data_IF_443218304320
#
_entry.id   IF_443218304320
#
_cell.length_a   1.000
_cell.length_b   1.000
_cell.length_c   1.000
_cell.angle_alpha   90.00
_cell.angle_beta   90.00
_cell.angle_gamma   90.00
#
_symmetry.space_group_name_H-M   'P 1'
#
loop_
_entity.id
_entity.type
_entity.pdbx_description
1 polymer ?
#
# COMPACT_ATOMS: atom_id res chain seq x y z
N UNK A 1 20.88 -27.17 1.64
CA UNK A 1 20.69 -27.79 0.02
C UNK A 1 19.36 -28.62 -0.02
N UNK A 2 18.82 -28.12 -0.54
CA UNK A 2 17.42 -28.68 -1.36
C UNK A 2 17.50 -28.60 -2.72
N UNK A 3 17.75 -29.51 -3.44
CA UNK A 3 18.00 -29.64 -4.77
C UNK A 3 16.30 -29.64 -5.26
N UNK A 4 15.80 -28.14 -6.17
CA UNK A 4 14.71 -28.17 -6.79
C UNK A 4 14.85 -29.15 -8.16
N UNK A 5 13.46 -29.92 -8.17
CA UNK A 5 13.63 -31.11 -9.47
C UNK A 5 12.80 -30.04 -10.58
N UNK A 6 13.78 -29.94 -11.29
CA UNK A 6 13.36 -29.43 -13.00
C UNK A 6 12.66 -30.02 -13.83
N UNK A 7 11.70 -30.30 -14.31
CA UNK A 7 10.80 -30.95 -14.97
C UNK A 7 10.89 -30.75 -16.26
N UNK A 8 11.49 -30.82 -17.27
CA UNK A 8 11.39 -30.53 -19.03
C UNK A 8 10.78 -31.39 -19.63
N UNK A 9 9.51 -31.52 -20.02
CA UNK A 9 9.10 -32.27 -20.95
C UNK A 9 9.18 -31.39 -22.59
N UNK A 10 9.69 -31.48 -23.41
CA UNK A 10 9.60 -31.48 -24.54
C UNK A 10 9.16 -32.88 -25.54
N UNK A 11 8.07 -32.94 -26.47
CA UNK A 11 8.09 -33.93 -27.18
C UNK A 11 7.15 -32.89 -28.66
N UNK A 12 7.99 -32.92 -29.69
CA UNK A 12 7.19 -32.72 -31.14
C UNK A 12 6.22 -33.39 -31.62
N UNK A 13 5.32 -32.71 -32.21
CA UNK A 13 4.39 -33.46 -33.01
C UNK A 13 4.08 -32.50 -34.31
N UNK A 14 3.90 -33.27 -35.19
CA UNK A 14 4.23 -32.38 -36.70
C UNK A 14 3.08 -31.50 -37.15
N UNK A 15 3.21 -31.10 -38.33
CA UNK A 15 2.10 -30.21 -39.19
C UNK A 15 0.83 -31.05 -39.87
N UNK A 16 -0.08 -30.03 -39.69
CA UNK A 16 -1.55 -30.37 -40.39
C UNK A 16 -2.17 -28.99 -41.30
N UNK A 17 -1.68 -28.45 -42.26
CA UNK A 17 -1.81 -27.05 -42.63
C UNK A 17 -3.61 -27.56 -43.61
N UNK A 18 -4.68 -26.86 -42.59
CA UNK A 18 -5.70 -26.94 -43.55
C UNK A 18 -6.70 -25.56 -43.63
N UNK A 19 -7.22 -25.30 -44.35
CA UNK A 19 -7.82 -23.92 -44.44
C UNK A 19 -8.95 -23.72 -43.74
N UNK A 20 -9.19 -22.77 -42.90
CA UNK A 20 -10.67 -22.05 -42.57
C UNK A 20 -10.32 -20.76 -42.71
N UNK A 21 -12.37 -20.25 -42.98
CA UNK A 21 -11.77 -18.94 -43.37
C UNK A 21 -11.83 -18.15 -42.55
N UNK A 22 -11.43 -16.37 -43.49
CA UNK A 22 -11.21 -15.19 -42.22
C UNK A 22 -12.82 -14.87 -42.15
N UNK A 23 -13.01 -15.22 -40.81
CA UNK A 23 -13.41 -14.72 -39.85
C UNK A 23 -13.19 -13.07 -39.44
N UNK A 24 -13.46 -11.98 -40.07
CA UNK A 24 -13.28 -10.52 -39.45
C UNK A 24 -13.72 -10.62 -38.37
N UNK A 25 -12.85 -11.61 -36.96
CA UNK A 25 -13.25 -11.47 -35.85
C UNK A 25 -12.90 -9.68 -35.55
N UNK A 26 -13.51 -8.74 -35.46
CA UNK A 26 -13.48 -6.85 -34.42
C UNK A 26 -12.65 -7.45 -33.56
N UNK A 27 -11.40 -7.57 -33.59
CA UNK A 27 -10.51 -7.03 -32.66
C UNK A 27 -10.70 -6.27 -31.86
N UNK A 28 -11.46 -6.00 -31.00
CA UNK A 28 -11.54 -5.42 -29.88
C UNK A 28 -10.27 -5.50 -29.29
N UNK A 29 -9.03 -3.79 -29.55
CA UNK A 29 -8.26 -4.00 -28.80
C UNK A 29 -8.35 -3.71 -27.69
N UNK A 30 -8.23 -5.25 -26.89
CA UNK A 30 -7.88 -4.95 -25.22
C UNK A 30 -6.51 -4.30 -25.47
N UNK A 31 -6.30 -3.34 -25.21
CA UNK A 31 -4.70 -2.76 -24.48
C UNK A 31 -4.39 -3.99 -23.99
N UNK A 32 -2.77 -3.76 -24.47
CA UNK A 32 -2.24 -5.53 -23.45
C UNK A 32 -2.17 -4.94 -22.09
N UNK A 33 -2.42 -5.71 -21.27
CA UNK A 33 -2.62 -5.78 -19.98
C UNK A 33 -0.92 -5.65 -19.48
N UNK A 34 -0.88 -4.56 -19.22
CA UNK A 34 0.45 -3.81 -18.70
C UNK A 34 0.73 -4.66 -16.98
N UNK A 35 1.83 -4.94 -17.23
CA UNK A 35 2.45 -5.48 -15.81
C UNK A 35 2.73 -4.56 -14.95
N UNK A 36 2.31 -4.53 -13.90
CA UNK A 36 2.59 -3.59 -12.82
C UNK A 36 3.97 -4.03 -11.98
N UNK A 37 4.47 -2.92 -11.69
CA UNK A 37 5.69 -3.66 -10.90
C UNK A 37 5.33 -2.36 -9.25
N UNK A 38 5.78 -3.43 -7.97
CA UNK A 38 5.97 -2.89 -7.00
C UNK A 38 6.54 -1.75 -6.62
N UNK A 39 6.03 -0.53 -6.25
CA UNK A 39 6.51 1.01 -5.84
C UNK A 39 6.72 1.36 -7.19
N UNK A 40 6.33 1.01 -8.65
CA UNK A 40 6.38 2.03 -9.83
C UNK A 40 5.78 3.15 -9.95
N UNK A 41 4.41 3.57 -8.43
CA UNK A 41 3.95 4.62 -8.41
C UNK A 41 4.66 6.12 -7.98
N UNK A 42 5.34 5.98 -6.96
CA UNK A 42 6.50 6.54 -6.17
C UNK A 42 7.37 6.74 -7.58
N UNK A 43 7.81 6.05 -8.03
CA UNK A 43 9.26 5.57 -8.71
C UNK A 43 10.64 5.02 -7.82
N UNK A 44 11.59 5.56 -8.21
CA UNK A 44 12.65 4.65 -7.50
C UNK A 44 13.81 6.00 -7.45
N UNK A 45 15.02 6.20 -6.69
CA UNK A 45 16.17 6.65 -6.84
C UNK A 45 15.39 8.17 -5.93
N UNK A 46 15.82 9.07 -6.64
CA UNK A 46 15.97 10.60 -6.60
C UNK A 46 14.09 11.39 -5.95
N UNK A 47 13.83 10.49 -7.08
CA UNK A 47 11.95 10.85 -6.99
C UNK A 47 10.80 10.45 -5.22
N UNK A 48 11.69 8.97 -5.14
CA UNK A 48 10.92 8.68 -4.56
C UNK A 48 11.68 9.31 -2.81
N UNK A 49 13.03 10.16 -2.73
CA UNK A 49 13.87 10.50 -1.96
C UNK A 49 12.68 12.16 -1.68
N UNK A 50 12.57 12.45 -3.28
CA UNK A 50 12.07 14.12 -2.82
C UNK A 50 10.64 13.77 -2.29
N UNK A 51 10.06 12.68 -2.11
CA UNK A 51 8.54 12.21 -1.80
C UNK A 51 8.74 12.11 -0.54
N UNK A 52 9.11 11.23 0.06
CA UNK A 52 9.69 10.67 1.57
C UNK A 52 9.96 12.04 2.01
N UNK A 53 10.83 13.24 1.32
CA UNK A 53 11.23 14.59 2.23
C UNK A 53 10.11 15.37 2.26
N UNK A 54 9.17 15.40 1.21
CA UNK A 54 7.97 16.32 1.59
C UNK A 54 7.19 15.80 2.37
N UNK A 55 7.35 14.62 2.74
CA UNK A 55 5.95 13.53 3.33
C UNK A 55 6.53 12.73 4.73
N UNK A 56 7.59 13.62 5.76
CA UNK A 56 8.30 12.94 6.59
C UNK A 56 7.84 12.12 7.69
N UNK A 57 6.29 12.83 7.53
CA UNK A 57 5.26 11.84 8.64
C UNK A 57 4.75 10.49 7.75
N UNK A 58 5.17 10.37 6.28
CA UNK A 58 4.62 8.99 6.01
C UNK A 58 5.27 8.31 5.91
N UNK A 59 5.37 6.72 6.45
CA UNK A 59 6.16 5.59 6.21
C UNK A 59 5.68 4.45 5.16
N UNK A 60 6.28 4.53 4.35
CA UNK A 60 6.18 3.25 3.13
C UNK A 60 6.86 2.32 2.76
N UNK A 61 6.17 1.05 3.36
CA UNK A 61 6.90 -0.15 3.70
C UNK A 61 7.04 -1.28 2.62
N UNK A 62 6.04 -1.13 1.72
CA UNK A 62 5.97 -1.76 0.18
C UNK A 62 7.44 -1.93 -0.48
N UNK A 63 8.41 -0.89 -0.59
CA UNK A 63 9.71 -0.83 -1.05
C UNK A 63 10.65 -1.52 -0.47
N UNK A 64 10.85 -1.86 0.94
CA UNK A 64 11.96 -2.41 1.78
C UNK A 64 11.63 -3.30 2.57
N UNK A 65 10.39 -4.18 2.44
CA UNK A 65 10.17 -5.28 3.25
C UNK A 65 9.54 -6.52 2.22
N UNK A 66 10.59 -7.66 1.86
CA UNK A 66 9.92 -8.55 1.27
C UNK A 66 8.75 -9.09 1.82
N UNK A 67 8.55 -9.37 3.28
CA UNK A 67 7.50 -9.66 4.13
C UNK A 67 5.77 -9.06 3.63
N UNK A 68 6.28 -7.96 3.26
CA UNK A 68 4.84 -7.05 3.02
C UNK A 68 4.84 -7.48 1.21
N UNK A 69 6.07 -7.35 0.25
CA UNK A 69 5.68 -7.58 -0.62
C UNK A 69 4.79 -8.61 -1.13
N UNK A 70 4.95 -10.23 0.09
CA UNK A 70 5.03 -11.24 -0.15
C UNK A 70 2.98 -11.41 0.06
N UNK A 71 3.25 -10.46 1.07
CA UNK A 71 1.62 -10.44 1.38
C UNK A 71 0.55 -9.31 0.68
N UNK A 72 1.01 -8.63 -0.41
CA UNK A 72 0.79 -7.58 -0.92
C UNK A 72 0.43 -8.52 -2.48
N UNK A 73 1.58 -9.51 -2.69
CA UNK A 73 1.12 -10.19 -4.00
C UNK A 73 -0.17 -11.29 -3.43
N UNK A 74 -0.41 -11.59 -2.37
CA UNK A 74 -1.55 -12.70 -2.03
C UNK A 74 -2.82 -11.91 -2.19
N UNK A 75 -2.96 -10.57 -1.41
CA UNK A 75 -4.38 -9.72 -1.36
C UNK A 75 -4.29 -8.99 -2.98
N UNK A 76 -3.81 -8.74 -3.69
CA UNK A 76 -3.80 -8.73 -5.18
C UNK A 76 -4.20 -9.36 -6.17
N UNK A 77 -4.12 -11.07 -5.87
CA UNK A 77 -4.51 -11.72 -6.40
C UNK A 77 -6.00 -12.57 -6.61
N UNK A 78 -6.57 -12.35 -7.69
CA UNK A 78 -8.14 -12.37 -7.68
C UNK A 78 -8.44 -13.14 -6.96
N UNK A 79 -7.54 -14.45 -7.14
CA UNK A 79 -7.97 -15.87 -6.71
C UNK A 79 -8.09 -16.25 -5.05
N UNK A 80 -7.87 -14.69 -4.50
CA UNK A 80 -7.45 -14.93 -3.37
C UNK A 80 -8.32 -14.10 -2.89
N UNK A 81 -9.80 -15.25 -2.37
CA UNK A 81 -11.10 -14.33 -2.04
C UNK A 81 -11.21 -14.92 -0.14
N UNK A 82 -12.65 -14.50 -0.14
CA UNK A 82 -13.55 -15.37 1.18
C UNK A 82 -12.72 -14.93 2.62
N UNK A 83 -12.60 -15.25 3.46
CA UNK A 83 -12.02 -16.07 4.43
C UNK A 83 -10.01 -15.88 4.39
N UNK A 84 -9.94 -16.53 3.31
CA UNK A 84 -8.28 -16.63 2.66
C UNK A 84 -7.80 -15.56 2.59
N UNK A 85 -9.15 -14.41 1.80
CA UNK A 85 -8.39 -12.82 1.62
C UNK A 85 -8.21 -12.26 3.28
N UNK A 86 -9.24 -12.37 3.97
CA UNK A 86 -9.24 -11.89 4.93
C UNK A 86 -7.79 -12.24 6.40
N UNK A 87 -7.60 -13.69 6.14
CA UNK A 87 -6.65 -13.82 6.66
C UNK A 87 -5.10 -13.54 6.23
N UNK A 88 -5.00 -13.42 5.00
CA UNK A 88 -4.16 -12.76 4.63
C UNK A 88 -3.79 -11.13 4.31
N UNK A 89 -4.83 -10.48 4.39
CA UNK A 89 -5.11 -9.19 4.46
C UNK A 89 -4.69 -8.75 5.96
N UNK A 90 -5.11 -9.31 7.05
CA UNK A 90 -5.07 -9.29 8.24
C UNK A 90 -3.38 -9.74 8.82
N UNK A 91 -2.86 -10.18 8.03
CA UNK A 91 -0.88 -10.86 7.67
C UNK A 91 -0.50 -9.25 7.40
N UNK A 92 -0.96 -8.63 6.10
CA UNK A 92 -0.30 -7.47 5.55
C UNK A 92 -0.18 -6.60 6.65
N UNK A 93 -1.37 -5.93 7.53
CA UNK A 93 -1.82 -4.89 7.77
C UNK A 93 -1.32 -5.49 9.23
N UNK A 94 -0.70 -6.26 9.92
CA UNK A 94 -0.17 -6.58 10.71
C UNK A 94 1.19 -6.67 10.53
N UNK A 95 2.00 -6.57 9.56
CA UNK A 95 3.25 -6.64 9.47
C UNK A 95 3.25 -5.23 9.46
N UNK A 96 3.00 -4.65 8.50
CA UNK A 96 2.50 -3.08 8.09
C UNK A 96 2.42 -2.27 9.25
N UNK A 97 1.83 -3.09 10.61
CA UNK A 97 2.18 -2.01 11.96
C UNK A 97 3.42 -2.52 12.81
N UNK A 98 3.95 -3.48 12.70
CA UNK A 98 4.88 -3.84 13.19
C UNK A 98 6.13 -3.39 13.06
N UNK A 99 6.41 -2.74 11.38
CA UNK A 99 7.65 -1.77 10.99
C UNK A 99 7.22 -1.09 11.25
N UNK A 100 6.03 -0.29 11.27
CA UNK A 100 5.87 1.31 11.41
C UNK A 100 6.29 1.48 13.32
N UNK A 101 5.62 0.47 13.78
CA UNK A 101 6.37 0.56 15.68
C UNK A 101 7.77 0.39 15.53
N UNK A 102 9.02 0.10 14.78
CA UNK A 102 9.98 0.05 14.91
C UNK A 102 10.72 1.45 14.23
N UNK A 103 9.80 2.45 13.68
CA UNK A 103 10.66 3.70 13.73
C UNK A 103 10.03 4.49 14.52
N UNK A 104 9.44 4.18 15.97
CA UNK A 104 9.18 4.78 16.99
C UNK A 104 10.38 5.10 17.31
N UNK A 105 10.65 6.31 18.79
CA UNK A 105 11.58 6.62 19.06
C UNK A 105 11.99 5.48 20.22
N UNK A 106 13.39 4.44 20.58
CA UNK A 106 13.60 3.42 21.38
C UNK A 106 15.23 3.46 21.85
N UNK A 107 15.10 3.23 23.38
CA UNK A 107 16.28 2.86 23.36
C UNK A 107 17.07 1.44 23.23
N UNK A 108 18.27 1.50 22.40
CA UNK A 108 19.20 0.23 21.69
C UNK A 108 20.08 -0.52 23.10
N UNK A 109 19.51 -0.06 23.97
CA UNK A 109 20.90 0.05 25.28
C UNK A 109 19.87 -0.30 26.11
N UNK A 110 18.83 -0.63 26.71
CA UNK A 110 18.30 -1.07 27.32
C UNK A 110 18.36 -2.42 27.58
N UNK A 111 18.73 -2.55 29.30
CA UNK A 111 19.23 -4.16 29.72
C UNK A 111 17.56 -4.24 30.34
N UNK A 112 17.40 -5.33 30.41
CA UNK A 112 16.15 -6.27 31.23
C UNK A 112 16.93 -7.45 32.25
N UNK A 113 16.12 -7.40 33.14
CA UNK A 113 16.67 -8.70 34.08
C UNK A 113 15.85 -9.80 34.03
N UNK A 114 16.13 -10.76 33.42
CA UNK A 114 15.61 -12.03 33.31
C UNK A 114 14.82 -12.79 34.48
N UNK A 115 13.64 -13.25 34.71
CA UNK A 115 12.92 -13.96 35.87
C UNK A 115 14.12 -14.73 36.58
N UNK A 116 15.36 -14.77 35.95
CA UNK A 116 16.49 -16.31 36.62
C UNK A 116 17.56 -14.86 36.99
N UNK A 117 17.17 -13.59 37.11
CA UNK A 117 18.52 -12.75 37.75
C UNK A 117 19.66 -12.33 36.80
N UNK A 118 19.27 -12.84 35.61
CA UNK A 118 20.88 -12.69 34.43
C UNK A 118 20.01 -11.06 33.52
N UNK A 119 20.98 -10.32 33.19
CA UNK A 119 20.95 -8.95 32.62
C UNK A 119 20.93 -9.47 30.89
N UNK A 120 20.21 -9.31 30.12
CA UNK A 120 20.14 -8.97 28.82
C UNK A 120 19.60 -7.92 27.97
N UNK A 121 20.52 -7.73 27.23
CA UNK A 121 20.41 -6.12 26.73
C UNK A 121 19.62 -6.45 25.13
N UNK A 122 18.76 -4.95 25.21
CA UNK A 122 17.65 -5.31 24.01
C UNK A 122 17.02 -4.06 23.98
N UNK A 123 15.71 -4.04 23.31
CA UNK A 123 15.27 -3.00 22.64
C UNK A 123 13.59 -2.38 23.16
N UNK A 124 13.84 -1.48 23.54
CA UNK A 124 12.10 -0.91 24.50
C UNK A 124 12.39 0.44 23.36
N UNK A 125 10.72 1.08 23.92
CA UNK A 125 10.20 2.05 23.52
C UNK A 125 10.93 3.21 24.41
N UNK A 126 11.24 4.60 24.16
CA UNK A 126 11.49 5.59 24.80
C UNK A 126 10.50 5.59 26.19
N UNK A 127 10.24 6.07 27.24
CA UNK A 127 9.49 6.09 28.63
C UNK A 127 8.60 7.01 28.26
N UNK A 128 8.49 7.87 27.31
CA UNK A 128 7.26 9.34 26.69
C UNK A 128 6.87 8.72 25.41
N UNK A 129 7.01 7.55 24.47
CA UNK A 129 6.65 7.38 23.82
C UNK A 129 4.93 7.05 23.93
N UNK A 130 4.00 7.18 23.57
CA UNK A 130 2.77 7.19 23.96
C UNK A 130 1.79 6.58 22.52
N UNK A 131 1.81 5.14 22.14
CA UNK A 131 1.00 5.06 20.75
C UNK A 131 -0.73 5.69 20.86
N UNK A 132 -1.05 5.92 19.50
CA UNK A 132 -2.22 6.36 19.23
C UNK A 132 -2.52 5.38 18.11
N UNK A 133 -3.43 3.87 17.71
CA UNK A 133 -3.72 3.61 16.64
C UNK A 133 -5.28 4.11 16.21
N UNK A 134 -5.80 4.62 14.79
CA UNK A 134 -6.74 4.63 14.55
C UNK A 134 -7.16 3.92 13.10
N UNK A 135 -8.52 3.51 12.98
CA UNK A 135 -8.55 2.69 12.35
C UNK A 135 -9.64 3.34 11.09
N UNK A 136 -9.12 4.01 9.91
CA UNK A 136 -10.32 4.18 8.79
C UNK A 136 -10.50 3.10 8.18
N UNK A 137 -12.38 3.46 7.85
CA UNK A 137 -13.17 2.51 6.99
C UNK A 137 -14.48 2.92 6.15
N UNK A 138 -14.80 2.48 5.21
CA UNK A 138 -16.14 3.36 4.36
C UNK A 138 -17.05 2.39 5.40
N UNK A 139 -16.95 1.10 5.84
CA UNK A 139 -17.99 0.31 6.17
C UNK A 139 -17.83 -0.03 7.61
N UNK A 140 -19.02 -0.07 8.08
CA UNK A 140 -18.73 -0.19 9.58
C UNK A 140 -18.21 -1.33 9.85
N UNK A 141 -18.78 -2.68 9.39
CA UNK A 141 -18.70 -3.81 9.54
C UNK A 141 -16.87 -4.31 9.37
N UNK A 142 -16.48 -3.78 8.27
CA UNK A 142 -14.99 -3.57 8.42
C UNK A 142 -14.27 -3.07 8.79
N UNK A 143 -14.91 -2.17 9.63
CA UNK A 143 -14.14 -1.79 10.74
C UNK A 143 -13.77 -1.75 12.37
N UNK A 144 -14.74 -2.91 12.51
CA UNK A 144 -14.32 -4.02 13.36
C UNK A 144 -13.11 -4.76 13.51
N UNK A 145 -13.13 -5.46 12.20
CA UNK A 145 -12.17 -6.27 12.10
C UNK A 145 -10.95 -5.49 12.07
N UNK A 146 -10.74 -4.18 11.50
CA UNK A 146 -9.46 -3.12 11.30
C UNK A 146 -9.46 -2.87 13.07
N UNK A 147 -10.09 -2.36 13.40
CA UNK A 147 -9.97 -2.07 14.93
C UNK A 147 -9.50 -3.35 15.81
N UNK A 148 -9.94 -4.88 15.46
CA UNK A 148 -9.16 -5.99 16.23
C UNK A 148 -7.72 -6.00 15.51
N UNK A 149 -7.18 -6.00 14.02
CA UNK A 149 -5.74 -5.79 14.04
C UNK A 149 -4.81 -4.63 14.35
N UNK A 150 -5.55 -3.86 14.80
CA UNK A 150 -4.80 -2.73 15.74
C UNK A 150 -4.54 -2.98 17.35
N UNK A 151 -6.00 -3.61 17.89
CA UNK A 151 -6.00 -4.22 19.29
C UNK A 151 -4.94 -5.36 19.50
N UNK A 152 -4.32 -5.93 18.67
CA UNK A 152 -3.78 -6.88 18.94
C UNK A 152 -1.86 -6.92 18.33
N UNK A 153 -2.09 -6.18 17.37
CA UNK A 153 -0.79 -5.44 16.90
C UNK A 153 -0.01 -4.43 17.93
N UNK A 154 -0.76 -3.01 17.95
CA UNK A 154 0.12 -2.13 19.06
C UNK A 154 0.17 -2.14 20.60
N UNK A 155 0.95 -2.02 21.07
CA UNK A 155 1.39 -1.73 22.31
C UNK A 155 0.30 -2.01 23.69
N UNK A 156 0.60 -2.64 24.61
CA UNK A 156 -1.10 -2.94 25.51
C UNK A 156 -1.63 -1.76 25.78
N UNK A 157 -1.01 -0.65 26.40
CA UNK A 157 -1.06 1.04 27.02
C UNK A 157 -1.65 1.90 25.51
N UNK A 158 -1.76 0.87 24.38
CA UNK A 158 -2.09 2.29 23.37
C UNK A 158 -3.68 2.42 23.74
N UNK A 159 -4.03 3.81 23.00
CA UNK A 159 -5.18 4.28 22.94
C UNK A 159 -5.34 4.07 21.29
N UNK A 160 -7.24 3.54 20.85
CA UNK A 160 -7.73 3.28 19.91
C UNK A 160 -8.78 4.56 19.30
N UNK A 161 -8.59 5.00 18.36
CA UNK A 161 -9.34 5.67 17.54
C UNK A 161 -10.17 4.72 16.26
N UNK A 162 -11.71 5.15 15.54
CA UNK A 162 -12.34 4.79 14.78
C UNK A 162 -12.99 6.25 14.06
N UNK A 163 -12.22 5.97 12.39
CA UNK A 163 -13.25 7.22 11.63
C UNK A 163 -13.72 6.21 10.88
N UNK A 164 -15.27 6.74 10.37
CA UNK A 164 -15.95 6.19 9.21
C UNK A 164 -15.95 7.34 8.45
N UNK A 165 -15.48 7.04 7.32
CA UNK A 165 -15.48 7.72 6.64
C UNK A 165 -16.75 7.35 5.31
N UNK A 166 -17.11 8.32 4.10
CA UNK A 166 -18.08 8.47 3.03
C UNK A 166 -17.81 8.57 1.96
N UNK A 167 -17.41 7.74 0.71
CA UNK A 167 -17.20 7.75 -0.43
C UNK A 167 -17.89 8.66 -1.54
N UNK A 168 -17.42 9.98 -1.88
CA UNK A 168 -17.98 10.90 -2.67
C UNK A 168 -17.58 10.71 -4.14
N UNK A 169 -18.41 11.04 -5.40
CA UNK A 169 -17.81 11.09 -6.41
C UNK A 169 -16.41 11.23 -6.83
N UNK A 170 -15.97 10.67 -8.02
CA UNK A 170 -14.86 10.73 -8.43
C UNK A 170 -13.69 10.37 -7.41
N UNK A 171 -13.85 9.59 -6.56
CA UNK A 171 -12.64 9.55 -5.79
C UNK A 171 -12.23 9.81 -4.31
N UNK A 172 -13.26 11.05 -3.97
CA UNK A 172 -13.12 12.21 -3.13
C UNK A 172 -13.67 11.07 -2.16
N UNK A 173 -13.35 11.50 -0.36
CA UNK A 173 -13.83 10.72 0.84
C UNK A 173 -14.59 12.11 1.63
N UNK A 174 -15.51 11.93 2.56
CA UNK A 174 -15.70 13.06 3.58
C UNK A 174 -15.75 12.01 4.83
N UNK A 175 -15.60 12.40 6.11
CA UNK A 175 -15.93 12.16 7.81
C UNK A 175 -16.92 11.47 7.66
N UNK A 176 -17.65 10.32 7.84
CA UNK A 176 -19.02 10.32 8.22
C UNK A 176 -19.21 9.92 9.49
N UNK A 177 -18.25 9.71 11.10
CA UNK A 177 -18.40 9.71 12.09
C UNK A 177 -16.62 9.48 12.41
N UNK A 178 -16.79 10.16 13.61
CA UNK A 178 -15.29 9.98 13.89
C UNK A 178 -15.58 9.61 15.57
N UNK A 179 -14.74 8.95 16.22
CA UNK A 179 -14.87 8.62 17.55
C UNK A 179 -13.53 8.19 18.04
N UNK A 180 -12.66 9.34 17.99
CA UNK A 180 -10.60 9.47 18.34
C UNK A 180 -10.98 10.01 19.67
N UNK A 181 -9.86 9.84 20.82
CA UNK A 181 -9.35 10.04 21.77
C UNK A 181 -9.61 11.47 21.55
N UNK A 182 -9.47 12.09 22.95
CA UNK A 182 -10.01 14.07 23.11
C UNK A 182 -8.33 14.60 23.25
N UNK A 183 -7.29 13.72 24.12
CA UNK A 183 -6.01 13.89 24.13
C UNK A 183 -5.37 13.03 22.97
N UNK A 184 -4.69 13.47 22.04
CA UNK A 184 -4.06 13.09 21.29
C UNK A 184 -2.32 13.62 21.00
N UNK A 185 -2.42 14.76 21.85
CA UNK A 185 -1.49 15.07 22.33
C UNK A 185 0.26 14.62 22.58
N UNK A 186 1.25 14.39 21.96
CA UNK A 186 2.20 13.80 22.30
C UNK A 186 2.09 12.40 21.95
N UNK A 187 0.70 12.31 21.47
CA UNK A 187 1.13 10.56 21.15
C UNK A 187 1.61 10.22 19.62
N UNK A 188 2.21 9.15 19.49
CA UNK A 188 2.86 8.86 17.63
C UNK A 188 1.30 8.01 17.31
N UNK A 189 0.59 8.89 16.64
CA UNK A 189 -0.37 8.73 16.05
C UNK A 189 -0.06 7.66 14.54
N UNK A 190 -0.59 6.52 15.03
CA UNK A 190 -0.89 5.02 13.89
C UNK A 190 -2.29 5.25 12.71
N UNK A 191 -2.16 6.03 11.53
CA UNK A 191 -2.90 5.80 10.53
C UNK A 191 -3.24 4.42 10.01
N UNK A 192 -4.47 3.74 10.47
CA UNK A 192 -4.23 2.76 9.62
C UNK A 192 -5.44 2.15 8.35
N UNK A 193 -5.26 3.04 7.58
CA UNK A 193 -6.06 2.79 5.99
C UNK A 193 -5.76 1.84 5.00
N UNK A 194 -6.85 0.67 5.15
CA UNK A 194 -6.39 -0.79 4.19
C UNK A 194 -6.19 -0.14 2.46
N UNK A 195 -6.94 0.79 2.17
CA UNK A 195 -7.30 1.14 1.21
C UNK A 195 -6.97 2.96 0.37
N UNK A 196 -5.37 2.87 0.75
CA UNK A 196 -4.25 3.72 0.11
C UNK A 196 -3.56 3.62 -0.56
N UNK A 197 -3.49 3.23 -1.58
CA UNK A 197 -2.67 3.27 -3.05
C UNK A 197 -3.01 4.09 -3.89
N UNK A 198 -3.30 5.41 -3.74
CA UNK A 198 -2.68 6.46 -4.68
C UNK A 198 -2.01 7.62 -4.28
N UNK A 199 -1.11 8.35 -4.44
CA UNK A 199 -0.22 9.26 -3.86
C UNK A 199 -1.55 10.57 -3.62
N UNK A 200 -2.11 10.29 -4.47
CA UNK A 200 -2.92 11.77 -4.63
C UNK A 200 -4.06 11.97 -3.48
N UNK A 201 -4.43 10.64 -2.56
CA UNK A 201 -5.22 10.76 -1.76
C UNK A 201 -4.50 10.70 -0.56
N UNK A 202 -3.21 10.13 -0.69
CA UNK A 202 -2.30 10.21 1.08
C UNK A 202 -2.03 11.63 1.25
N UNK A 203 -2.09 12.23 0.44
CA UNK A 203 -1.74 13.90 0.49
C UNK A 203 -2.62 14.67 1.26
N UNK A 204 -4.07 14.39 1.02
CA UNK A 204 -5.30 14.79 1.47
C UNK A 204 -5.52 14.22 2.96
N UNK A 205 -4.93 13.10 3.36
CA UNK A 205 -5.48 12.42 4.55
C UNK A 205 -4.19 13.61 5.00
N UNK A 206 -2.94 13.24 5.03
CA UNK A 206 -1.47 13.76 5.73
C UNK A 206 -2.44 15.15 6.06
N UNK A 207 -2.81 16.16 5.12
CA UNK A 207 -3.25 17.46 5.23
C UNK A 207 -3.93 17.84 6.34
N UNK A 208 -4.86 16.55 6.46
CA UNK A 208 -6.27 16.21 7.62
C UNK A 208 -5.67 16.44 9.45
N UNK A 209 -4.34 15.21 9.54
CA UNK A 209 -4.04 15.39 10.41
C UNK A 209 -2.58 15.91 10.65
N UNK A 210 -2.02 16.83 10.77
CA UNK A 210 -0.89 18.12 10.57
C UNK A 210 0.16 16.70 11.16
N UNK A 211 0.24 16.13 11.97
CA UNK A 211 1.24 15.57 12.78
C UNK A 211 1.26 13.87 13.09
N UNK A 212 0.11 13.44 12.25
CA UNK A 212 0.03 11.83 12.59
C UNK A 212 0.90 11.40 11.59
N UNK A 213 1.55 10.23 11.81
CA UNK A 213 2.15 8.96 11.05
C UNK A 213 1.41 8.49 10.39
N UNK A 214 1.58 8.39 8.81
CA UNK A 214 0.55 7.44 8.22
C UNK A 214 1.36 6.06 7.45
N UNK A 215 0.92 4.98 8.07
CA UNK A 215 1.37 3.97 7.77
C UNK A 215 0.87 3.46 6.24
N UNK A 216 1.06 2.89 5.63
CA UNK A 216 0.89 2.19 4.64
C UNK A 216 1.61 1.07 4.15
N UNK A 217 1.10 -0.19 3.56
CA UNK A 217 1.54 -0.96 3.40
C UNK A 217 2.45 -1.19 1.47
N UNK A 218 1.28 0.06 0.80
CA UNK A 218 2.26 0.18 -0.63
C UNK A 218 1.46 1.60 -0.94
N UNK A 219 2.14 2.05 -2.65
CA UNK A 219 0.85 2.96 -3.31
C UNK A 219 1.15 2.36 -4.41
N UNK A 220 0.18 2.71 -5.33
CA UNK A 220 0.14 2.45 -6.75
C UNK A 220 -0.04 3.59 -7.26
N UNK A 221 0.11 3.16 -9.06
CA UNK A 221 0.77 4.11 -9.36
C UNK A 221 -0.40 5.10 -9.90
N UNK A 222 -1.71 5.10 -9.95
CA UNK A 222 -2.55 6.05 -10.27
C UNK A 222 -4.53 5.67 -10.20
N UNK A 223 -4.80 6.81 -10.11
CA UNK A 223 -6.64 6.51 -10.07
C UNK A 223 -6.90 6.25 -11.70
N UNK A 224 -7.97 5.48 -12.18
CA UNK A 224 -8.51 5.42 -13.34
C UNK A 224 -9.33 6.20 -13.49
N UNK A 225 -10.30 6.58 -14.58
CA UNK A 225 -11.19 7.59 -14.71
C UNK A 225 -12.42 7.24 -13.72
N UNK A 226 -12.75 6.55 -12.92
CA UNK A 226 -13.59 6.16 -12.13
C UNK A 226 -12.81 6.61 -10.68
N UNK A 227 -11.96 6.54 -10.62
CA UNK A 227 -11.41 6.56 -9.01
C UNK A 227 -10.90 5.64 -8.46
N UNK A 228 -10.86 4.63 -9.01
CA UNK A 228 -10.31 2.99 -8.71
C UNK A 228 -8.86 3.28 -8.57
N UNK A 229 -7.82 2.54 -7.77
CA UNK A 229 -6.46 2.59 -7.99
C UNK A 229 -6.33 1.17 -8.65
N UNK A 230 -5.03 1.62 -9.53
CA UNK A 230 -4.28 0.63 -10.58
C UNK A 230 -3.49 0.68 -10.32
N UNK A 231 -2.30 -0.92 -10.38
CA UNK A 231 -3.23 -1.55 -9.90
C UNK A 231 -4.33 -2.23 -9.11
N UNK A 232 -4.05 -1.73 -8.23
CA UNK A 232 -4.84 -2.24 -6.55
C UNK A 232 -4.94 -3.17 -6.37
N UNK A 233 -5.97 -3.17 -5.33
CA UNK A 233 -6.57 -5.06 -5.30
C UNK A 233 -8.13 -5.12 -5.04
N UNK A 234 -8.95 -4.21 -6.00
CA UNK A 234 -10.21 -4.30 -5.77
C UNK A 234 -10.52 -3.57 -4.73
N UNK A 235 -11.89 -3.75 -4.64
CA UNK A 235 -12.72 -3.43 -2.98
C UNK A 235 -12.07 -4.18 -2.10
N UNK A 236 -11.68 -3.25 -1.42
CA UNK A 236 -10.95 -4.19 0.00
C UNK A 236 -11.91 -4.40 1.20
N UNK A 237 -12.52 -3.62 1.34
CA UNK A 237 -13.30 -3.84 2.34
C UNK A 237 -14.46 -5.08 2.07
N UNK A 238 -15.10 -4.97 1.06
CA UNK A 238 -15.59 -6.10 0.08
C UNK A 238 -15.30 -6.82 0.37
N UNK A 239 -14.22 -7.58 -0.01
CA UNK A 239 -13.35 -9.37 -0.19
C UNK A 239 -12.48 -9.09 1.25
N UNK A 240 -12.74 -8.17 2.48
CA UNK A 240 -11.98 -8.00 3.25
C UNK A 240 -13.60 -9.09 4.45
N UNK A 241 -14.95 -8.42 3.86
CA UNK A 241 -15.77 -9.40 4.74
C UNK A 241 -16.55 -10.31 3.80
N UNK A 242 -15.47 -10.91 3.28
CA UNK A 242 -15.77 -12.43 2.70
C UNK A 242 -16.37 -12.38 1.36
N UNK A 243 -16.54 -11.33 0.61
CA UNK A 243 -17.05 -11.36 -0.56
C UNK A 243 -16.52 -11.96 -1.72
N UNK A 244 -16.86 -12.29 -3.23
CA UNK A 244 -16.01 -13.33 -3.82
C UNK A 244 -15.13 -11.67 -4.39
N UNK A 245 -13.89 -12.46 -4.98
CA UNK A 245 -13.32 -10.87 -6.06
C UNK A 245 -14.28 -10.80 -7.30
N UNK A 246 -14.61 -9.28 -7.62
CA UNK A 246 -14.86 -9.10 -8.91
C UNK A 246 -14.16 -8.37 -9.97
N UNK A 247 -14.44 -8.20 -10.93
CA UNK A 247 -13.43 -7.93 -12.01
C UNK A 247 -14.66 -6.96 -12.31
N UNK A 248 -14.19 -5.32 -12.01
CA UNK A 248 -14.78 -4.87 -13.15
C UNK A 248 -14.06 -4.12 -14.17
N UNK A 249 -15.17 -4.28 -15.24
CA UNK A 249 -14.42 -3.50 -16.54
C UNK A 249 -14.01 -2.86 -16.81
N UNK A 250 -12.94 -2.43 -16.16
CA UNK A 250 -11.91 -1.11 -16.28
C UNK A 250 -11.95 -0.46 -17.84
N UNK A 251 -12.48 0.72 -17.85
CA UNK A 251 -12.04 1.08 -20.16
C UNK A 251 -10.78 2.02 -19.36
N UNK A 252 -9.67 1.11 -19.27
CA UNK A 252 -8.23 2.08 -18.52
C UNK A 252 -8.04 2.57 -20.15
N UNK A 253 -8.71 4.77 -20.09
CA UNK A 253 -7.62 5.30 -20.92
C UNK A 253 -6.41 4.94 -20.53
N UNK A 254 -5.65 4.39 -21.26
CA UNK A 254 -3.66 4.60 -20.99
C UNK A 254 -3.64 6.41 -20.81
N UNK A 255 -3.40 6.36 -19.76
CA UNK A 255 -2.17 7.97 -19.34
C UNK A 255 -0.87 7.36 -19.78
N UNK A 256 -0.60 7.71 -21.05
CA UNK A 256 0.66 7.72 -21.50
C UNK A 256 1.68 8.22 -20.76
N UNK A 257 2.41 7.72 -19.30
CA UNK A 257 2.79 8.45 -18.96
C UNK A 257 4.13 8.65 -19.19
N UNK A 258 4.35 8.81 -20.54
CA UNK A 258 5.65 9.20 -21.36
C UNK A 258 5.47 10.41 -22.14
N UNK A 259 4.11 11.64 -21.93
CA UNK A 259 4.50 12.35 -22.06
C UNK A 259 4.72 13.75 -20.71
N UNK A 260 4.32 13.28 -19.83
CA UNK A 260 4.57 14.02 -18.56
C UNK A 260 6.69 14.04 -18.37
N UNK A 261 7.28 12.18 -18.35
CA UNK A 261 8.20 12.20 -18.11
C UNK A 261 8.99 12.97 -19.66
N UNK A 262 8.57 12.69 -20.42
CA UNK A 262 9.24 13.63 -21.66
C UNK A 262 9.11 15.22 -21.30
N UNK A 263 8.00 15.50 -20.65
CA UNK A 263 7.82 17.35 -20.61
C UNK A 263 8.66 17.95 -19.50
N UNK A 264 9.32 16.68 -18.34
CA UNK A 264 9.55 17.15 -16.72
C UNK A 264 11.22 16.75 -17.52
N UNK A 265 11.61 15.94 -18.59
CA UNK A 265 12.90 15.89 -19.25
C UNK A 265 13.08 17.00 -19.87
N UNK A 266 12.16 17.79 -21.10
CA UNK A 266 12.86 18.70 -21.52
C UNK A 266 12.54 19.54 -20.29
N UNK A 267 11.60 20.04 -19.31
CA UNK A 267 12.10 20.93 -18.25
C UNK A 267 13.25 21.02 -17.37
N UNK A 268 14.00 19.78 -16.90
CA UNK A 268 14.95 19.55 -16.59
C UNK A 268 16.21 19.70 -17.58
N UNK A 269 16.48 19.53 -18.76
CA UNK A 269 17.51 19.78 -19.83
C UNK A 269 17.27 21.07 -19.96
N UNK A 270 16.26 22.03 -20.15
CA UNK A 270 15.95 23.22 -20.63
C UNK A 270 16.98 24.00 -19.13
N UNK A 271 16.67 23.51 -18.02
CA UNK A 271 17.49 24.03 -16.96
C UNK A 271 18.92 24.27 -16.70
N UNK A 272 19.23 22.84 -17.05
CA UNK A 272 20.99 22.33 -17.23
C UNK A 272 21.42 23.06 -18.17
N UNK A 273 20.72 22.91 -19.23
CA UNK A 273 21.57 23.61 -20.15
C UNK A 273 21.33 25.47 -20.20
N UNK A 274 20.62 26.13 -19.74
CA UNK A 274 20.61 27.41 -19.08
C UNK A 274 21.91 27.18 -18.04
N UNK A 275 22.52 26.67 -17.41
CA UNK A 275 23.58 26.93 -16.43
C UNK A 275 24.56 26.68 -17.20
N UNK A 276 25.10 26.12 -18.04
CA UNK A 276 25.96 26.14 -18.89
C UNK A 276 25.66 26.85 -20.67
N UNK A 277 25.05 27.93 -20.22
CA UNK A 277 25.00 29.34 -21.45
C UNK A 277 25.71 30.47 -20.69
N UNK A 278 26.61 30.67 -19.33
CA UNK A 278 26.89 31.75 -19.25
C UNK A 278 28.11 31.46 -19.85
N UNK A 279 28.77 31.73 -20.92
CA UNK A 279 30.18 32.38 -21.48
C UNK A 279 30.01 33.09 -22.67
#
# INVERSE_FOLDING_TARGET
>A
MFLRAVRSHAKLGAAALMGAPVLLSQQEAHAEQRVYASGEALGRGVRLELWKAQHENVVVLDLESELIQLGMTRIRDYENAGAKFTHDANGVLRSTLDLALTELPNDEEAVVTTPRGYKAEGLVFEDDVKVCGISIAVKPEAQKGLSQVLRTSLPYDAKFGEILVQEVAKGGSKIAKANVPDDLDGHEVLLLLPELASVAQVDKVIHAFDDARLVTASFDSRLNSEGHIVPGIGSFEERYLGAPSSVVDVIDEAEDAGIEENALKAKITAKISSWFKKD
#
